data_IF_629293873601
#
_entry.id   IF_629293873601
#
_cell.length_a   1.000
_cell.length_b   1.000
_cell.length_c   1.000
_cell.angle_alpha   90.00
_cell.angle_beta   90.00
_cell.angle_gamma   90.00
#
_symmetry.space_group_name_H-M   'P 1'
#
loop_
_entity.id
_entity.type
_entity.pdbx_description
1 polymer ?
#
# COMPACT_ATOMS: atom_id res chain seq x y z
N UNK A 1 12.03 -8.92 8.82
CA UNK A 1 13.22 -9.69 9.14
C UNK A 1 13.26 -11.31 9.86
N UNK A 2 12.77 -11.51 10.46
CA UNK A 2 12.59 -12.73 10.86
C UNK A 2 12.33 -13.84 9.96
N UNK A 3 11.61 -13.80 8.72
CA UNK A 3 11.54 -14.22 7.33
C UNK A 3 12.40 -14.68 6.96
N UNK A 4 13.43 -13.32 6.58
CA UNK A 4 14.46 -13.25 5.65
C UNK A 4 15.01 -14.37 6.61
N UNK A 5 15.63 -13.94 7.67
CA UNK A 5 16.93 -14.71 8.58
C UNK A 5 16.18 -16.38 8.37
N UNK A 6 15.61 -16.80 8.01
CA UNK A 6 15.09 -17.86 8.26
C UNK A 6 14.81 -18.67 6.53
N UNK A 7 15.12 -17.82 5.45
CA UNK A 7 14.33 -18.11 4.64
C UNK A 7 13.54 -18.80 4.21
N UNK A 8 12.38 -18.07 5.05
CA UNK A 8 11.08 -18.50 4.36
C UNK A 8 10.66 -17.91 2.84
N UNK A 9 9.88 -18.76 2.07
CA UNK A 9 9.49 -18.19 0.58
C UNK A 9 8.85 -17.13 0.70
N UNK A 10 7.82 -16.76 1.97
CA UNK A 10 7.24 -15.94 2.32
C UNK A 10 7.89 -14.31 2.39
N UNK A 11 8.88 -14.44 2.73
CA UNK A 11 9.73 -12.91 2.25
C UNK A 11 9.67 -12.56 1.72
N UNK A 12 9.96 -13.30 0.06
CA UNK A 12 9.93 -13.17 -1.31
C UNK A 12 8.55 -11.80 -1.90
N UNK A 13 7.16 -13.60 -1.52
CA UNK A 13 6.13 -12.35 -1.80
C UNK A 13 5.86 -11.57 -1.16
N UNK A 14 6.11 -10.96 0.26
CA UNK A 14 5.68 -10.02 1.14
C UNK A 14 7.13 -8.71 0.05
N UNK A 15 8.23 -9.08 -0.14
CA UNK A 15 8.82 -8.59 -0.68
C UNK A 15 8.21 -7.60 -1.77
N UNK A 16 7.69 -8.58 -2.91
CA UNK A 16 6.82 -8.63 -4.01
C UNK A 16 5.87 -7.09 -3.88
N UNK A 17 5.10 -7.75 -3.43
CA UNK A 17 3.83 -6.74 -2.43
C UNK A 17 4.04 -5.75 -2.37
N UNK A 18 5.32 -5.21 -1.49
CA UNK A 18 5.67 -4.27 -1.05
C UNK A 18 6.17 -3.20 -2.34
N UNK A 19 6.93 -3.63 -3.63
CA UNK A 19 7.48 -3.25 -4.59
C UNK A 19 6.20 -2.87 -5.30
N UNK A 20 5.34 -3.89 -5.28
CA UNK A 20 4.27 -3.48 -5.98
C UNK A 20 3.52 -2.20 -5.62
N UNK A 21 3.01 -2.14 -4.68
CA UNK A 21 2.99 -1.24 -3.32
C UNK A 21 2.88 0.29 -3.58
N UNK A 22 4.44 -0.20 -4.19
CA UNK A 22 5.67 0.90 -4.97
C UNK A 22 5.57 1.62 -5.77
N UNK A 23 5.05 0.63 -6.81
CA UNK A 23 5.34 1.07 -8.36
C UNK A 23 3.66 2.06 -8.54
N UNK A 24 2.27 1.20 -7.61
CA UNK A 24 1.61 1.73 -7.65
C UNK A 24 1.25 3.22 -7.11
N UNK A 25 1.56 3.45 -5.62
CA UNK A 25 1.52 4.27 -5.05
C UNK A 25 2.17 5.59 -5.59
N UNK A 26 3.77 5.17 -6.09
CA UNK A 26 4.41 6.59 -6.89
C UNK A 26 4.31 6.87 -8.58
N UNK A 27 3.39 6.14 -9.21
CA UNK A 27 3.63 6.29 -10.78
C UNK A 27 2.96 8.01 -10.37
N UNK A 28 3.19 8.48 -11.98
CA UNK A 28 2.62 9.70 -11.93
C UNK A 28 1.21 10.46 -11.94
N UNK A 29 1.13 11.60 -11.20
CA UNK A 29 1.48 12.53 -10.97
C UNK A 29 2.27 12.04 -9.41
N UNK A 30 3.59 12.06 -9.01
CA UNK A 30 4.38 11.47 -7.86
C UNK A 30 3.64 12.32 -6.70
N UNK A 31 3.42 13.46 -6.44
CA UNK A 31 2.53 14.18 -5.50
C UNK A 31 1.32 13.14 -5.13
N UNK A 32 1.04 12.56 -5.92
CA UNK A 32 -0.49 11.81 -5.42
C UNK A 32 -0.30 10.75 -4.74
N UNK A 33 1.11 10.28 -3.85
CA UNK A 33 1.31 9.24 -3.37
C UNK A 33 0.77 9.17 -2.02
N UNK A 34 0.31 10.93 -1.78
CA UNK A 34 0.31 11.18 -0.16
C UNK A 34 -1.30 10.46 0.00
N UNK A 35 -2.22 10.52 -1.50
CA UNK A 35 -3.52 10.06 -1.22
C UNK A 35 -3.18 8.12 -1.10
N UNK A 36 -2.47 8.08 -1.92
CA UNK A 36 -2.37 6.43 -2.39
C UNK A 36 -2.31 5.72 -0.23
N UNK A 37 -1.28 6.19 0.20
CA UNK A 37 -0.65 6.19 1.54
C UNK A 37 -2.05 6.26 2.38
N UNK A 38 -2.45 7.33 2.28
CA UNK A 38 -3.67 7.50 3.13
C UNK A 38 -4.86 6.72 3.35
N UNK A 39 -5.33 5.85 1.94
CA UNK A 39 -6.10 5.27 1.07
C UNK A 39 -5.50 3.62 2.13
N UNK A 40 -4.52 3.62 1.67
CA UNK A 40 -3.91 2.10 2.59
C UNK A 40 -3.46 1.81 4.04
N UNK A 41 -3.27 3.31 4.56
CA UNK A 41 -3.54 3.08 6.33
C UNK A 41 -4.98 3.23 6.51
N UNK A 42 -5.93 4.03 6.04
CA UNK A 42 -7.00 3.56 6.07
C UNK A 42 -7.67 2.31 6.19
N UNK A 43 -7.55 1.51 4.87
CA UNK A 43 -7.59 0.34 4.90
C UNK A 43 -7.13 -1.29 5.94
N UNK A 44 -5.77 -0.21 6.52
CA UNK A 44 -5.41 -0.81 7.54
C UNK A 44 -5.90 -0.69 8.96
N UNK A 45 -6.47 -0.03 8.79
CA UNK A 45 -7.47 0.75 10.01
C UNK A 45 -6.24 1.52 10.81
N UNK A 46 -5.42 2.19 10.11
CA UNK A 46 -4.47 3.33 10.98
C UNK A 46 -4.70 4.55 11.12
N UNK A 47 -5.60 4.98 10.17
CA UNK A 47 -6.48 5.76 9.79
C UNK A 47 -7.67 5.87 9.61
N UNK A 48 -8.65 6.68 10.25
CA UNK A 48 -10.28 7.13 10.04
C UNK A 48 -10.70 7.36 8.89
N UNK A 49 -9.73 8.28 7.87
CA UNK A 49 -10.19 8.73 6.92
C UNK A 49 -9.15 8.86 5.99
N UNK A 50 -9.10 8.93 4.48
CA UNK A 50 -7.57 9.13 3.63
C UNK A 50 -7.66 10.58 2.79
N UNK A 51 -8.74 11.48 3.61
CA UNK A 51 -8.14 12.50 3.46
C UNK A 51 -7.06 13.22 3.89
N UNK A 52 -6.47 14.17 2.62
CA UNK A 52 -5.08 14.40 2.15
C UNK A 52 -6.12 16.34 2.26
N UNK A 53 -4.62 16.83 2.21
CA UNK A 53 -4.92 18.63 2.29
C UNK A 53 -5.32 18.43 0.81
N UNK A 54 -6.31 19.75 1.18
CA UNK A 54 -7.33 19.88 -0.62
C UNK A 54 -6.86 20.46 -1.92
N UNK A 55 -5.72 20.89 -1.79
CA UNK A 55 -4.60 21.20 -2.82
C UNK A 55 -3.80 20.02 -3.36
N UNK A 56 -3.68 19.24 -2.38
CA UNK A 56 -3.16 17.83 -2.90
C UNK A 56 -3.47 16.97 -3.95
N UNK A 57 -2.68 16.61 -5.33
CA UNK A 57 -3.35 15.94 -6.34
C UNK A 57 -3.98 14.47 -5.18
N UNK A 58 -4.76 13.85 -5.86
CA UNK A 58 -5.80 12.56 -5.44
C UNK A 58 -5.63 11.91 -6.70
N UNK A 59 -5.89 10.61 -5.82
CA UNK A 59 -5.76 9.50 -6.64
C UNK A 59 -7.59 8.82 -6.42
N UNK A 60 -7.55 8.26 -7.99
CA UNK A 60 -9.11 7.62 -8.37
C UNK A 60 -9.85 6.66 -7.48
N UNK A 61 -10.74 6.35 -7.48
CA UNK A 61 -11.67 5.54 -5.97
C UNK A 61 -10.83 4.30 -6.69
N UNK A 62 -11.01 3.75 -7.58
CA UNK A 62 -10.59 2.54 -7.99
C UNK A 62 -9.20 2.05 -7.39
N UNK A 63 -8.07 3.08 -7.22
CA UNK A 63 -7.04 2.91 -6.60
C UNK A 63 -7.34 1.42 -4.94
N UNK A 64 -8.61 1.70 -4.51
CA UNK A 64 -9.20 1.35 -3.41
C UNK A 64 -9.09 -0.25 -3.60
N UNK A 65 -9.37 -0.97 -4.15
CA UNK A 65 -9.72 -2.25 -4.98
C UNK A 65 -8.43 -3.08 -4.80
N UNK A 66 -7.46 -1.89 -5.63
CA UNK A 66 -5.56 -2.48 -5.59
C UNK A 66 -5.18 -2.73 -4.23
N UNK A 67 -5.11 -1.64 -3.85
CA UNK A 67 -4.59 -1.28 -2.36
C UNK A 67 -5.33 -2.31 -1.52
N UNK A 68 -6.55 -2.68 -1.44
CA UNK A 68 -7.16 -3.95 -0.22
C UNK A 68 -6.75 -5.04 -0.55
N UNK A 69 -6.36 -5.59 -1.98
CA UNK A 69 -6.18 -6.89 -2.21
C UNK A 69 -4.34 -6.80 -1.64
N UNK A 70 -3.72 -5.82 -1.79
CA UNK A 70 -2.57 -5.73 -1.56
C UNK A 70 -2.40 -6.00 -0.06
N UNK A 71 -3.35 -4.79 0.62
CA UNK A 71 -3.26 -5.36 2.13
C UNK A 71 -4.02 -6.42 2.41
N UNK A 72 -4.99 -7.23 2.42
CA UNK A 72 -5.27 -8.57 2.11
C UNK A 72 -3.77 -9.35 2.06
N UNK A 73 -3.28 -9.46 1.16
CA UNK A 73 -2.10 -10.43 1.01
C UNK A 73 -1.09 -10.42 2.08
N UNK A 74 -0.68 -8.71 2.45
CA UNK A 74 0.53 -9.21 3.10
C UNK A 74 -0.26 -9.77 4.24
N UNK A 75 -1.08 -8.93 4.88
CA UNK A 75 -1.59 -9.46 6.27
C UNK A 75 -1.88 -11.07 6.27
N UNK A 76 -2.07 -11.98 5.29
CA UNK A 76 -2.26 -13.63 4.90
C UNK A 76 -0.87 -13.89 4.83
N UNK A 77 0.25 -13.52 4.93
CA UNK A 77 1.68 -13.56 5.40
C UNK A 77 2.61 -13.32 6.35
N UNK A 78 1.99 -12.12 6.90
CA UNK A 78 2.87 -11.89 8.13
C UNK A 78 2.57 -12.09 9.50
#
# INVERSE_FOLDING_TARGET
>A
DKAWEKGEASFYEINDLLQYLGFLAFRPPVPAYKHSAAMFLKLRGWLECDDTHPLSAKRPDSDREILADIAKRIAALS
#
